data_IF_847136880446
#
_entry.id   IF_847136880446
#
_cell.length_a   1.000
_cell.length_b   1.000
_cell.length_c   1.000
_cell.angle_alpha   90.00
_cell.angle_beta   90.00
_cell.angle_gamma   90.00
#
_symmetry.space_group_name_H-M   'P 1'
#
loop_
_entity.id
_entity.type
_entity.pdbx_description
1 polymer ?
#
# COMPACT_ATOMS: atom_id res chain seq x y z
N UNK A 1 5.76 13.14 -6.68
CA UNK A 1 5.81 11.96 -6.11
C UNK A 1 4.53 10.89 -4.41
N UNK A 2 3.92 10.00 -4.89
CA UNK A 2 3.02 9.69 -4.01
C UNK A 2 2.89 8.37 -3.73
N UNK A 3 2.70 8.14 -2.15
CA UNK A 3 2.93 6.88 -1.71
C UNK A 3 1.40 6.06 -2.09
N UNK A 4 1.02 5.00 -2.75
CA UNK A 4 0.24 4.46 -2.56
C UNK A 4 -0.02 3.63 -1.20
N UNK A 5 -0.96 3.23 -0.91
CA UNK A 5 -1.52 2.25 -0.10
C UNK A 5 -2.16 1.50 -0.50
N UNK A 6 -2.22 0.20 0.22
CA UNK A 6 -2.88 -1.56 0.22
C UNK A 6 -4.38 -1.09 -1.17
N UNK A 7 -5.14 -0.74 -0.34
CA UNK A 7 -6.61 -0.69 -1.05
C UNK A 7 -6.08 0.18 -2.17
N UNK A 8 -6.13 1.19 -2.48
CA UNK A 8 -5.68 2.10 -3.81
C UNK A 8 -5.65 0.96 -4.77
N UNK A 9 -4.17 0.35 -4.52
CA UNK A 9 -3.95 -0.69 -5.37
C UNK A 9 -4.30 -1.87 -5.36
N UNK A 10 -5.50 -2.19 -4.76
CA UNK A 10 -6.06 -2.97 -4.53
C UNK A 10 -7.44 -2.81 -6.04
N UNK A 11 -7.93 -1.79 -5.70
CA UNK A 11 -8.76 -1.35 -6.88
C UNK A 11 -8.00 -0.91 -7.91
N UNK A 12 -7.10 -0.18 -8.39
CA UNK A 12 -6.34 -0.63 -9.72
C UNK A 12 -5.97 -1.75 -10.08
N UNK A 13 -5.35 -2.68 -9.12
CA UNK A 13 -5.01 -4.06 -10.02
C UNK A 13 -6.89 -5.03 -10.33
N UNK A 14 -7.56 -4.62 -9.87
CA UNK A 14 -9.01 -5.04 -9.84
C UNK A 14 -9.56 -3.89 -10.91
N UNK A 15 -9.01 -3.38 -11.74
CA UNK A 15 -9.43 -2.06 -12.98
C UNK A 15 -10.73 -1.54 -12.20
N UNK A 16 -10.60 -1.28 -11.23
CA UNK A 16 -11.86 -0.34 -10.69
C UNK A 16 -11.91 1.12 -11.20
N UNK A 17 -12.92 1.15 -12.54
CA UNK A 17 -13.24 2.72 -13.25
C UNK A 17 -12.62 3.86 -12.05
N UNK A 18 -12.79 3.82 -11.12
CA UNK A 18 -12.67 5.44 -10.59
C UNK A 18 -11.29 5.44 -9.78
N UNK A 19 -10.53 4.37 -9.47
CA UNK A 19 -9.06 4.66 -9.15
C UNK A 19 -8.59 4.40 -10.70
N UNK A 20 -8.66 3.58 -11.18
CA UNK A 20 -8.19 3.52 -12.79
C UNK A 20 -8.01 5.25 -13.22
N UNK A 21 -9.00 6.43 -13.39
CA UNK A 21 -9.74 7.13 -14.08
C UNK A 21 -8.95 8.67 -12.94
N UNK A 22 -8.81 8.15 -11.74
CA UNK A 22 -7.29 8.66 -10.93
C UNK A 22 -6.34 8.74 -10.95
N UNK A 23 -6.05 7.71 -11.20
CA UNK A 23 -4.47 7.35 -11.74
C UNK A 23 -4.23 8.16 -13.10
N UNK A 24 -4.85 7.84 -14.16
CA UNK A 24 -4.77 8.57 -14.95
C UNK A 24 -4.75 10.10 -15.17
N UNK A 25 -5.20 10.94 -14.18
CA UNK A 25 -5.42 12.09 -14.03
C UNK A 25 -4.22 12.78 -13.07
N UNK A 26 -3.20 11.80 -12.74
CA UNK A 26 -1.97 12.38 -12.26
C UNK A 26 -0.85 12.71 -12.75
N UNK A 27 -1.29 12.20 -14.38
CA UNK A 27 -0.11 12.95 -15.47
C UNK A 27 1.35 11.95 -15.37
N UNK A 28 2.63 12.48 -14.96
CA UNK A 28 4.12 11.84 -15.07
C UNK A 28 4.56 11.72 -13.65
N UNK A 29 3.23 11.89 -12.64
CA UNK A 29 3.61 11.96 -10.93
C UNK A 29 4.20 10.50 -10.70
N UNK A 30 5.38 10.48 -10.30
CA UNK A 30 6.22 9.07 -9.85
C UNK A 30 5.11 8.68 -8.44
N UNK A 31 4.79 7.78 -8.83
CA UNK A 31 4.18 6.49 -7.91
C UNK A 31 5.22 5.64 -7.38
N UNK A 32 5.29 5.48 -5.66
CA UNK A 32 5.92 4.59 -4.73
C UNK A 32 5.13 3.71 -3.80
N UNK A 33 5.25 2.18 -4.10
CA UNK A 33 4.99 1.41 -3.11
C UNK A 33 5.69 1.36 -1.98
N UNK A 34 5.04 1.25 -0.21
CA UNK A 34 6.24 1.27 1.08
C UNK A 34 5.80 -0.58 0.35
N UNK A 35 7.50 -0.99 0.96
CA UNK A 35 7.45 -2.64 1.02
C UNK A 35 6.60 -3.40 1.98
N UNK A 36 5.81 -2.21 2.73
CA UNK A 36 4.45 -2.98 3.52
C UNK A 36 3.19 -3.23 3.05
N UNK A 37 3.42 -2.33 1.65
CA UNK A 37 2.23 -2.53 0.83
C UNK A 37 2.51 -3.39 -0.01
N UNK A 38 3.58 -3.55 -0.80
CA UNK A 38 3.68 -5.14 -1.69
C UNK A 38 3.51 -6.50 -0.20
N UNK A 39 4.06 -6.43 0.87
CA UNK A 39 3.93 -7.68 1.45
C UNK A 39 2.23 -7.73 1.59
N UNK A 40 1.38 -7.20 2.01
CA UNK A 40 0.22 -7.27 1.93
C UNK A 40 -0.82 -7.81 0.70
N UNK A 41 -0.12 -7.02 -0.34
CA UNK A 41 -0.89 -7.78 -1.84
C UNK A 41 -0.75 -9.17 -1.90
N UNK A 42 0.79 -9.61 -1.88
CA UNK A 42 1.40 -10.67 -2.25
C UNK A 42 0.78 -11.80 -0.99
N UNK A 43 0.58 -11.23 0.43
CA UNK A 43 -0.33 -11.91 1.61
C UNK A 43 -1.75 -12.16 1.00
N UNK A 44 -2.54 -11.27 0.51
CA UNK A 44 -3.87 -11.28 -0.43
C UNK A 44 -4.05 -12.29 -1.27
N UNK A 45 -2.84 -13.00 -2.03
CA UNK A 45 -3.02 -13.88 -3.64
C UNK A 45 -3.11 -15.38 -2.70
N UNK A 46 -4.50 -15.51 -3.46
CA UNK A 46 -5.20 -17.06 -3.16
C UNK A 46 -3.81 -18.37 -3.81
N UNK A 47 -3.13 -17.96 -4.49
CA UNK A 47 -1.82 -18.94 -4.91
C UNK A 47 -1.21 -18.23 -5.58
N UNK A 48 0.15 -19.34 -6.00
CA UNK A 48 1.13 -18.63 -6.51
C UNK A 48 1.35 -17.72 -8.42
N UNK A 49 0.13 -18.42 -8.79
CA UNK A 49 -0.01 -18.10 -10.24
C UNK A 49 -0.82 -16.78 -10.08
N UNK A 50 -1.64 -16.57 -8.96
CA UNK A 50 -1.80 -14.88 -8.56
C UNK A 50 -1.26 -13.68 -7.96
N UNK A 51 0.67 -14.66 -6.98
CA UNK A 51 1.47 -13.30 -6.73
C UNK A 51 2.33 -13.54 -8.06
N UNK A 52 2.55 -14.20 -8.73
CA UNK A 52 3.00 -14.31 -9.80
C UNK A 52 2.90 -12.83 -10.85
N UNK A 53 1.67 -12.97 -10.91
CA UNK A 53 0.96 -11.74 -11.72
C UNK A 53 1.21 -10.55 -10.81
N UNK A 54 1.16 -10.63 -9.31
CA UNK A 54 0.72 -9.41 -9.01
C UNK A 54 2.33 -8.82 -8.43
N UNK A 55 3.30 -9.50 -8.62
CA UNK A 55 4.82 -9.03 -8.57
C UNK A 55 5.04 -8.83 -9.81
N UNK A 56 4.81 -9.09 -10.88
CA UNK A 56 4.88 -8.25 -12.49
C UNK A 56 4.38 -7.04 -12.68
N UNK A 57 2.97 -7.09 -12.12
CA UNK A 57 2.21 -5.60 -11.95
C UNK A 57 3.11 -4.44 -11.42
N UNK A 58 3.68 -5.18 -10.26
CA UNK A 58 3.81 -4.21 -8.70
C UNK A 58 5.73 -3.87 -9.40
N UNK A 59 6.34 -4.29 -10.19
CA UNK A 59 7.48 -4.89 -10.57
C UNK A 59 7.75 -3.16 -11.46
N UNK A 60 6.61 -2.21 -12.07
CA UNK A 60 6.46 -0.86 -12.61
C UNK A 60 6.63 -0.38 -11.96
N UNK A 61 6.77 -0.24 -10.63
CA UNK A 61 6.52 0.38 -9.25
C UNK A 61 7.87 0.70 -8.85
N UNK A 62 8.47 2.08 -8.07
CA UNK A 62 9.42 1.86 -7.21
C UNK A 62 9.30 1.42 -5.46
N UNK A 63 9.95 1.08 -5.31
CA UNK A 63 9.84 0.50 -3.38
C UNK A 63 10.63 0.82 -2.69
N UNK A 64 9.73 1.58 -1.61
CA UNK A 64 10.42 2.33 -0.79
C UNK A 64 10.35 1.50 0.52
N UNK A 65 11.77 1.26 1.39
CA UNK A 65 11.41 1.00 2.91
C UNK A 65 11.56 2.17 3.61
N UNK A 66 10.83 2.00 4.95
CA UNK A 66 11.10 3.26 6.41
C UNK A 66 12.60 2.48 6.54
N UNK A 67 13.25 3.91 6.64
CA UNK A 67 14.37 3.78 7.54
C UNK A 67 14.34 2.97 9.19
N UNK A 68 14.99 2.68 10.13
CA UNK A 68 14.75 2.16 11.19
C UNK A 68 14.25 3.54 12.06
N UNK A 69 14.49 4.87 11.97
CA UNK A 69 14.23 5.61 12.59
C UNK A 69 12.57 6.38 11.93
N UNK A 70 12.58 5.77 10.95
CA UNK A 70 10.57 5.88 10.50
C UNK A 70 10.26 5.07 11.57
N UNK A 71 10.20 3.86 11.25
CA UNK A 71 9.97 3.08 12.34
C UNK A 71 9.11 2.86 14.16
N UNK A 72 10.44 3.47 14.17
CA UNK A 72 10.54 3.95 15.77
C UNK A 72 9.73 5.10 15.91
N UNK A 73 9.45 6.84 15.22
CA UNK A 73 8.15 7.04 14.45
C UNK A 73 6.99 6.34 14.68
N UNK A 74 6.51 5.99 13.73
CA UNK A 74 6.27 4.94 13.49
C UNK A 74 4.98 4.34 14.88
N UNK A 75 6.09 3.51 15.79
CA UNK A 75 5.60 2.80 17.04
C UNK A 75 5.22 4.11 17.72
N UNK A 76 5.78 4.88 17.90
CA UNK A 76 5.60 6.52 18.83
C UNK A 76 4.46 7.15 18.53
N UNK A 77 3.90 6.95 17.29
CA UNK A 77 2.49 8.02 16.57
C UNK A 77 1.32 6.87 17.40
N UNK A 78 1.82 5.65 17.03
CA UNK A 78 0.71 4.80 16.94
C UNK A 78 0.00 4.49 18.73
N UNK A 79 1.52 4.27 18.86
CA UNK A 79 0.88 4.20 21.17
C UNK A 79 0.41 5.64 21.37
N UNK A 80 0.84 6.54 20.98
CA UNK A 80 -0.16 8.00 21.21
C UNK A 80 -1.44 8.04 21.33
N UNK A 81 -1.49 7.36 20.42
CA UNK A 81 -3.07 7.69 19.38
C UNK A 81 -3.84 5.89 19.48
N UNK A 82 -3.52 5.10 19.66
CA UNK A 82 -4.57 3.71 19.86
C UNK A 82 -5.52 4.07 20.73
N UNK A 83 -5.05 4.36 22.16
CA UNK A 83 -6.05 4.58 23.26
C UNK A 83 -7.43 5.40 23.06
N UNK A 84 -6.45 6.82 22.65
CA UNK A 84 -7.58 7.87 22.40
C UNK A 84 -8.36 7.84 20.62
N UNK A 85 -7.84 7.33 20.42
CA UNK A 85 -8.52 7.61 18.46
C UNK A 85 -8.84 6.07 18.01
N UNK A 86 -8.51 4.93 19.10
CA UNK A 86 -8.99 3.57 18.28
C UNK A 86 -8.26 3.27 17.26
N UNK A 87 -7.08 3.54 16.74
CA UNK A 87 -6.31 3.80 15.30
C UNK A 87 -5.49 1.93 16.05
N UNK A 88 -6.17 0.81 15.12
CA UNK A 88 -5.43 -0.89 15.22
C UNK A 88 -6.90 -1.03 16.13
N UNK A 89 -7.72 -0.74 16.22
CA UNK A 89 -8.99 -1.49 16.03
C UNK A 89 -9.57 -2.27 15.70
N UNK A 90 -9.68 -3.60 15.19
CA UNK A 90 -10.32 -4.07 14.16
C UNK A 90 -12.01 -3.53 14.53
N UNK A 91 -13.18 -3.40 13.57
CA UNK A 91 -14.29 -3.26 14.39
C UNK A 91 -14.42 -4.56 14.47
N UNK A 92 -15.45 -4.83 15.76
CA UNK A 92 -15.71 -6.34 15.87
C UNK A 92 -16.98 -6.87 14.89
#
# INVERSE_FOLDING_TARGET
MILLDTDVMIDLLRQYPPAVAWLDSLGEEEIILSGFVVMELIQGCRNKAEQEKVERELGTYGVAWPSPEACDEALSVFARYHLSHGLGNSMP
#
